data_IF_846541897893
#
_entry.id   IF_846541897893
#
_cell.length_a   1.000
_cell.length_b   1.000
_cell.length_c   1.000
_cell.angle_alpha   90.00
_cell.angle_beta   90.00
_cell.angle_gamma   90.00
#
_symmetry.space_group_name_H-M   'P 1'
#
loop_
_entity.id
_entity.type
_entity.pdbx_description
1 polymer ?
#
# COMPACT_ATOMS: atom_id res chain seq x y z
N UNK A 1 23.51 -63.12 12.39
CA UNK A 1 24.32 -62.21 13.58
C UNK A 1 23.79 -61.10 13.32
N UNK A 2 22.89 -60.41 14.76
CA UNK A 2 22.60 -59.24 14.97
C UNK A 2 23.34 -58.03 15.06
N UNK A 3 22.71 -56.95 14.56
CA UNK A 3 22.95 -55.95 14.91
C UNK A 3 21.95 -54.96 14.97
N UNK A 4 21.05 -54.66 15.30
CA UNK A 4 19.73 -53.49 15.76
C UNK A 4 20.75 -52.62 16.35
N UNK A 5 20.80 -51.06 16.11
CA UNK A 5 21.47 -50.25 16.59
C UNK A 5 20.07 -49.67 17.16
N UNK A 6 20.05 -48.81 18.44
CA UNK A 6 18.88 -48.38 19.23
C UNK A 6 19.49 -46.90 19.63
N UNK A 7 19.19 -46.15 18.78
CA UNK A 7 19.38 -44.43 18.86
C UNK A 7 18.85 -43.98 20.37
N UNK A 8 19.27 -43.95 21.26
CA UNK A 8 18.39 -42.62 22.24
C UNK A 8 18.31 -41.55 22.46
N UNK A 9 17.41 -40.41 22.09
CA UNK A 9 17.10 -39.36 22.08
C UNK A 9 17.04 -38.59 23.26
N UNK A 10 17.89 -37.01 23.64
CA UNK A 10 17.84 -36.73 24.37
C UNK A 10 16.50 -35.76 24.60
N UNK A 11 15.80 -35.84 26.02
CA UNK A 11 14.50 -34.89 26.25
C UNK A 11 14.80 -33.39 26.60
N UNK A 12 14.39 -32.68 25.50
CA UNK A 12 14.99 -31.09 25.28
C UNK A 12 13.71 -30.43 26.50
N UNK A 13 14.06 -30.11 27.32
CA UNK A 13 12.80 -29.17 28.22
C UNK A 13 12.42 -27.86 27.44
N UNK A 14 11.25 -27.58 27.13
CA UNK A 14 10.48 -26.12 26.52
C UNK A 14 10.62 -24.97 27.86
N UNK A 15 11.22 -24.19 28.05
CA UNK A 15 10.74 -22.89 28.69
C UNK A 15 9.46 -22.56 28.33
N UNK A 16 8.39 -22.04 29.15
CA UNK A 16 7.33 -21.43 29.11
C UNK A 16 7.41 -20.50 28.69
N UNK A 17 6.27 -19.31 27.76
CA UNK A 17 6.76 -17.76 27.34
C UNK A 17 6.16 -16.96 28.33
N UNK A 18 6.82 -16.43 28.77
CA UNK A 18 6.42 -15.20 29.75
C UNK A 18 6.12 -14.01 28.89
N UNK A 19 4.69 -13.66 28.84
CA UNK A 19 4.41 -12.67 28.71
C UNK A 19 4.59 -10.99 29.21
N UNK A 20 5.01 -10.20 28.80
CA UNK A 20 5.48 -9.07 29.37
C UNK A 20 4.16 -8.16 29.46
N UNK A 21 3.88 -7.24 29.80
CA UNK A 21 2.74 -6.10 29.80
C UNK A 21 3.24 -5.13 29.31
N UNK A 22 2.80 -4.77 27.89
CA UNK A 22 2.85 -3.13 27.47
C UNK A 22 2.84 -2.16 28.02
N UNK A 23 4.33 -1.77 27.75
CA UNK A 23 4.13 -0.52 28.44
C UNK A 23 3.31 0.44 28.37
N UNK A 24 2.08 1.19 29.01
CA UNK A 24 1.63 2.17 28.39
C UNK A 24 2.63 3.72 28.61
N UNK A 25 3.47 4.33 27.33
CA UNK A 25 3.79 5.38 27.57
C UNK A 25 2.80 6.14 27.45
N UNK A 26 2.47 6.49 29.44
CA UNK A 26 1.88 7.83 29.97
C UNK A 26 2.65 9.07 29.27
N UNK A 27 2.25 9.77 28.36
CA UNK A 27 2.96 10.71 27.92
C UNK A 27 2.54 12.08 29.01
N UNK A 28 3.60 12.15 29.93
CA UNK A 28 3.20 13.30 30.89
C UNK A 28 3.28 14.56 29.93
N UNK A 29 1.98 14.89 30.35
CA UNK A 29 1.80 16.26 29.69
C UNK A 29 1.82 17.21 30.75
N UNK A 30 2.35 17.82 31.51
CA UNK A 30 2.85 18.93 32.18
C UNK A 30 2.14 19.86 31.54
N UNK A 31 1.38 20.09 31.84
CA UNK A 31 -0.19 21.55 31.73
C UNK A 31 0.26 22.34 32.74
N UNK A 32 1.34 22.99 32.75
CA UNK A 32 1.47 24.17 33.89
C UNK A 32 2.29 25.61 33.07
N UNK A 33 1.04 26.42 32.37
CA UNK A 33 1.36 27.53 32.70
C UNK A 33 -0.15 28.39 32.08
N UNK A 34 -0.78 28.71 33.25
CA UNK A 34 -2.42 29.82 32.39
C UNK A 34 -1.25 31.08 32.12
N UNK A 35 -1.09 31.48 30.98
CA UNK A 35 -0.75 32.81 30.78
C UNK A 35 -1.73 33.76 31.23
N UNK A 36 -1.82 34.46 31.57
CA UNK A 36 -3.23 35.67 31.91
C UNK A 36 -3.35 36.61 30.90
N UNK A 37 -4.26 37.23 30.62
CA UNK A 37 -4.76 38.20 29.43
C UNK A 37 -4.15 39.52 29.73
N UNK A 38 -3.15 39.96 28.32
CA UNK A 38 -3.53 41.36 28.05
C UNK A 38 -3.10 41.74 26.63
N UNK A 39 -4.36 42.31 25.91
CA UNK A 39 -3.33 43.45 24.87
C UNK A 39 -3.94 42.61 23.48
N UNK A 40 -4.59 42.96 22.60
CA UNK A 40 -5.89 43.46 21.57
C UNK A 40 -4.22 43.14 20.23
N UNK A 41 -4.88 42.82 19.81
CA UNK A 41 -4.36 42.93 17.73
C UNK A 41 -5.06 41.49 17.15
N UNK A 42 -5.89 41.56 15.96
CA UNK A 42 -6.75 41.22 15.24
C UNK A 42 -5.48 40.79 13.94
N UNK A 43 -4.84 39.54 14.59
CA UNK A 43 -4.17 38.73 13.23
C UNK A 43 -4.97 37.01 13.59
N UNK A 44 -5.80 37.04 12.58
CA UNK A 44 -6.77 35.78 12.56
C UNK A 44 -5.80 34.79 11.53
N UNK A 45 -4.43 33.94 12.43
CA UNK A 45 -3.80 32.81 11.76
C UNK A 45 -4.63 32.18 11.71
N UNK A 46 -4.66 32.28 10.22
CA UNK A 46 -5.61 31.02 10.32
C UNK A 46 -4.92 29.52 10.04
N UNK A 47 -4.87 28.86 11.62
CA UNK A 47 -4.27 27.55 11.50
C UNK A 47 -4.49 26.41 10.60
N UNK A 48 -4.46 26.19 9.49
CA UNK A 48 -5.17 24.86 8.70
C UNK A 48 -4.52 23.74 8.94
N UNK A 49 -5.34 23.30 9.94
CA UNK A 49 -4.80 21.98 10.61
C UNK A 49 -5.05 20.86 9.22
N UNK A 50 -3.61 20.86 9.19
CA UNK A 50 -3.84 19.44 8.35
C UNK A 50 -4.40 18.08 9.08
N UNK A 51 -5.44 18.59 8.12
CA UNK A 51 -6.17 16.57 8.41
C UNK A 51 -4.96 15.58 7.73
N UNK A 52 -4.58 14.91 9.22
CA UNK A 52 -3.90 14.23 8.06
C UNK A 52 -4.89 12.64 8.41
N UNK A 53 -5.38 12.70 6.97
CA UNK A 53 -6.67 12.20 7.10
C UNK A 53 -5.52 10.14 7.01
N UNK A 54 -6.01 9.72 7.65
CA UNK A 54 -4.94 8.00 7.50
C UNK A 54 -5.81 7.75 6.28
N UNK A 55 -5.24 8.18 5.27
CA UNK A 55 -5.81 7.13 3.96
C UNK A 55 -5.29 5.79 3.80
N UNK A 56 -6.58 5.09 4.10
CA UNK A 56 -5.62 3.26 4.03
C UNK A 56 -5.32 2.90 2.46
N UNK A 57 -4.11 3.24 2.45
CA UNK A 57 -3.68 2.51 0.75
C UNK A 57 -4.49 1.35 0.48
N UNK A 58 -4.98 1.68 -0.98
CA UNK A 58 -5.99 0.54 -1.45
C UNK A 58 -4.57 -0.56 -2.16
N UNK A 59 -4.43 -2.12 -1.59
CA UNK A 59 -4.21 -2.46 -2.30
C UNK A 59 -4.71 -3.62 -3.22
N UNK A 60 -3.95 -3.06 -4.56
CA UNK A 60 -4.73 -3.96 -5.80
C UNK A 60 -3.61 -5.54 -6.48
N UNK A 61 -3.84 -6.42 -6.56
CA UNK A 61 -3.28 -7.69 -6.24
C UNK A 61 -3.08 -7.33 -8.00
N UNK A 62 -1.64 -8.37 -8.78
CA UNK A 62 -1.43 -8.59 -9.79
C UNK A 62 -1.19 -10.06 -9.73
N UNK A 63 -2.36 -10.37 -10.75
CA UNK A 63 -2.90 -11.68 -10.36
C UNK A 63 -3.59 -12.23 -9.20
N UNK A 64 -4.44 -12.95 -9.82
CA UNK A 64 -5.86 -13.76 -8.90
C UNK A 64 -4.98 -14.74 -8.41
N UNK A 65 -5.64 -15.09 -7.14
CA UNK A 65 -4.95 -16.14 -6.35
C UNK A 65 -4.91 -17.98 -7.15
N UNK A 66 -5.88 -17.79 -7.87
CA UNK A 66 -6.32 -19.07 -9.06
C UNK A 66 -5.30 -19.04 -9.88
N UNK A 67 -4.66 -17.67 -10.39
CA UNK A 67 -3.26 -17.56 -11.69
C UNK A 67 -4.11 -16.87 -12.48
N UNK A 68 -5.42 -16.74 -12.44
CA UNK A 68 -5.91 -15.71 -13.46
C UNK A 68 -5.00 -14.46 -13.81
N UNK A 69 -4.55 -13.70 -14.94
CA UNK A 69 -3.90 -12.72 -15.37
C UNK A 69 -5.14 -11.43 -15.58
N UNK A 70 -5.17 -11.05 -13.79
CA UNK A 70 -6.09 -9.78 -13.47
C UNK A 70 -5.74 -8.97 -12.55
N UNK A 71 -6.20 -7.68 -12.29
CA UNK A 71 -6.06 -6.72 -11.39
C UNK A 71 -7.46 -7.60 -10.12
N UNK A 72 -6.99 -7.27 -9.21
CA UNK A 72 -7.82 -7.46 -8.35
C UNK A 72 -7.97 -6.31 -6.95
N UNK A 73 -8.75 -5.24 -7.21
CA UNK A 73 -10.08 -5.72 -7.57
C UNK A 73 -9.69 -5.00 -9.11
N UNK A 74 -9.85 -5.13 -10.33
CA UNK A 74 -10.01 -4.46 -11.63
C UNK A 74 -10.52 -3.23 -11.40
N UNK A 75 -11.83 -3.14 -11.28
CA UNK A 75 -12.26 -1.78 -10.58
C UNK A 75 -12.56 -1.08 -9.11
N UNK A 76 -11.96 0.56 -8.89
CA UNK A 76 -12.38 0.66 -7.81
C UNK A 76 -12.00 2.34 -7.73
N UNK A 77 -11.94 2.87 -6.67
CA UNK A 77 -12.37 4.85 -6.39
C UNK A 77 -11.65 4.56 -5.57
N UNK A 78 -10.93 6.03 -5.76
CA UNK A 78 -9.93 5.93 -4.36
C UNK A 78 -9.65 8.13 -4.54
N UNK A 79 -9.67 8.78 -2.71
CA UNK A 79 -9.84 9.95 -2.89
C UNK A 79 -8.45 10.58 -3.95
N UNK A 80 -8.55 11.66 -4.36
CA UNK A 80 -7.58 12.59 -4.94
C UNK A 80 -6.32 12.48 -3.61
N UNK A 81 -4.86 11.78 -4.32
CA UNK A 81 -3.55 12.22 -3.52
C UNK A 81 -3.26 10.40 -2.31
N UNK A 82 -4.89 9.98 -2.81
CA UNK A 82 -4.62 8.54 -1.93
C UNK A 82 -3.43 7.42 -2.41
N UNK A 83 -2.84 6.27 -1.29
CA UNK A 83 -2.21 5.87 -1.99
C UNK A 83 -2.57 4.38 -3.00
N UNK A 84 -2.00 4.31 -4.03
CA UNK A 84 -2.70 2.76 -4.32
C UNK A 84 -1.42 1.83 -4.46
N UNK A 85 -1.15 0.61 -4.15
CA UNK A 85 -0.37 -0.34 -3.90
C UNK A 85 -0.88 -1.25 -4.83
N UNK A 86 -0.13 -1.43 -6.05
CA UNK A 86 -0.28 -2.60 -6.99
C UNK A 86 0.75 -3.64 -6.54
N UNK A 87 0.28 -4.74 -5.73
CA UNK A 87 0.89 -6.20 -5.31
C UNK A 87 1.08 -7.10 -6.32
N UNK A 88 2.27 -7.60 -6.45
CA UNK A 88 3.03 -8.53 -7.38
C UNK A 88 1.97 -10.05 -6.17
N UNK A 89 1.19 -11.23 -7.27
CA UNK A 89 0.70 -12.15 -6.34
C UNK A 89 0.97 -13.22 -6.75
N UNK A 90 0.22 -13.48 -8.45
CA UNK A 90 0.62 -14.58 -8.98
C UNK A 90 0.64 -14.39 -10.45
N UNK A 91 1.23 -15.31 -11.67
CA UNK A 91 1.12 -15.58 -12.85
C UNK A 91 1.90 -14.26 -13.32
N UNK A 92 2.87 -13.88 -12.04
CA UNK A 92 4.20 -12.96 -12.73
C UNK A 92 5.06 -13.35 -13.82
N UNK A 93 5.54 -12.59 -14.92
CA UNK A 93 6.15 -11.26 -14.41
C UNK A 93 4.88 -10.18 -14.76
N UNK A 94 4.50 -9.17 -13.75
CA UNK A 94 3.67 -8.18 -14.24
C UNK A 94 4.04 -6.83 -14.12
N UNK A 95 3.47 -5.65 -14.75
CA UNK A 95 3.72 -4.27 -14.44
C UNK A 95 2.64 -3.50 -14.18
N UNK A 96 2.33 -1.86 -14.23
CA UNK A 96 1.32 -1.14 -14.07
C UNK A 96 1.65 -0.53 -14.74
N UNK A 97 0.64 -0.18 -16.19
CA UNK A 97 1.49 0.83 -17.12
C UNK A 97 -0.15 1.21 -17.30
N UNK A 98 -0.30 3.11 -17.43
CA UNK A 98 -1.40 3.79 -17.51
C UNK A 98 -1.39 4.28 -18.78
N UNK A 99 -2.72 4.31 -19.56
CA UNK A 99 -3.25 4.23 -20.76
C UNK A 99 -2.63 5.79 -20.99
N UNK A 100 -2.40 6.67 -22.22
CA UNK A 100 -1.89 7.61 -22.52
C UNK A 100 -3.59 8.38 -23.10
N UNK A 101 -4.23 7.59 -23.59
CA UNK A 101 -5.27 8.20 -24.31
C UNK A 101 -6.61 7.99 -23.10
N UNK A 102 -6.17 7.28 -21.96
CA UNK A 102 -7.81 6.63 -21.26
C UNK A 102 -7.08 7.53 -19.33
N UNK A 103 -6.13 8.48 -19.60
CA UNK A 103 -6.07 9.64 -18.39
C UNK A 103 -7.04 10.80 -18.52
N UNK A 104 -7.12 12.05 -17.17
CA UNK A 104 -7.76 13.09 -16.98
C UNK A 104 -6.55 13.93 -17.96
N UNK A 105 -7.21 15.14 -18.15
CA UNK A 105 -6.12 15.81 -19.18
C UNK A 105 -5.64 16.65 -18.90
N UNK A 106 -4.16 16.44 -19.26
CA UNK A 106 -3.32 17.12 -18.09
C UNK A 106 -1.84 16.34 -17.73
N UNK A 107 -2.48 15.20 -17.15
CA UNK A 107 -2.04 14.21 -16.72
C UNK A 107 -1.08 13.74 -17.99
N UNK A 108 0.24 13.07 -17.63
CA UNK A 108 1.18 12.40 -18.46
C UNK A 108 1.61 10.89 -18.06
N UNK A 109 0.38 10.29 -18.63
CA UNK A 109 0.98 8.67 -18.19
C UNK A 109 2.31 8.19 -17.90
N UNK A 110 3.15 8.52 -18.56
CA UNK A 110 4.43 8.05 -17.97
C UNK A 110 5.16 8.49 -16.84
N UNK A 111 4.58 9.20 -16.13
CA UNK A 111 5.07 9.71 -15.23
C UNK A 111 4.31 9.06 -13.96
N UNK A 112 3.10 8.61 -13.98
CA UNK A 112 2.41 7.71 -13.25
C UNK A 112 2.15 5.75 -13.57
N UNK A 113 3.32 5.96 -14.53
CA UNK A 113 3.43 4.05 -15.12
C UNK A 113 4.80 3.78 -14.58
N UNK A 114 4.87 2.35 -14.66
CA UNK A 114 6.40 1.56 -14.82
C UNK A 114 6.49 1.79 -16.00
N UNK A 115 8.17 1.69 -16.18
CA UNK A 115 8.56 1.73 -17.63
C UNK A 115 8.38 0.12 -18.34
N UNK A 116 7.80 -0.43 -19.48
CA UNK A 116 7.39 -0.89 -20.06
C UNK A 116 8.18 -2.58 -19.69
N UNK A 117 9.92 -2.07 -19.86
CA UNK A 117 10.50 -3.20 -19.57
C UNK A 117 10.87 -3.05 -17.92
N UNK A 118 10.65 -2.83 -16.64
CA UNK A 118 10.65 -2.91 -15.81
C UNK A 118 9.19 -3.79 -15.25
N UNK A 119 9.62 -5.02 -14.46
CA UNK A 119 8.52 -6.14 -14.42
C UNK A 119 8.84 -6.17 -12.74
N UNK A 120 8.04 -6.83 -12.51
CA UNK A 120 7.23 -7.21 -10.90
C UNK A 120 7.63 -8.83 -11.19
N UNK A 121 9.11 -9.52 -10.66
CA UNK A 121 8.82 -10.96 -10.89
C UNK A 121 8.80 -11.48 -9.75
N UNK A 122 8.90 -11.10 -8.68
CA UNK A 122 8.34 -11.93 -7.61
C UNK A 122 7.40 -11.73 -6.64
N UNK A 123 6.73 -13.20 -6.13
CA UNK A 123 5.45 -12.26 -4.97
C UNK A 123 5.89 -11.09 -3.77
N UNK A 124 4.72 -10.35 -3.54
CA UNK A 124 5.00 -9.51 -2.26
C UNK A 124 5.50 -8.35 -3.43
N UNK A 125 6.25 -8.45 -4.32
CA UNK A 125 6.94 -6.39 -4.99
C UNK A 125 5.65 -5.96 -5.61
N UNK A 126 6.14 -4.60 -5.31
CA UNK A 126 4.96 -3.90 -4.74
C UNK A 126 5.66 -2.35 -6.10
N UNK A 127 4.70 -1.98 -6.75
CA UNK A 127 4.61 -0.44 -7.50
C UNK A 127 3.70 0.42 -6.73
N UNK A 128 3.37 1.63 -6.51
CA UNK A 128 3.08 2.62 -5.90
C UNK A 128 2.64 4.00 -6.42
N UNK A 129 1.87 4.42 -6.71
CA UNK A 129 1.01 5.60 -6.93
C UNK A 129 0.09 6.38 -6.35
N UNK A 130 0.21 7.32 -6.62
CA UNK A 130 -0.65 8.78 -5.95
C UNK A 130 -0.99 9.49 -7.03
N UNK A 131 -2.28 9.13 -6.98
CA UNK A 131 -3.28 10.17 -8.49
C UNK A 131 -4.03 11.27 -7.70
N UNK A 132 -3.90 12.74 -8.31
CA UNK A 132 -3.75 13.93 -7.88
C UNK A 132 -5.13 14.55 -8.86
N UNK A 133 -5.35 14.31 -9.89
CA UNK A 133 -6.32 14.49 -10.95
C UNK A 133 -7.39 14.16 -10.25
N UNK A 134 -8.55 14.46 -11.02
CA UNK A 134 -9.53 13.96 -10.56
C UNK A 134 -10.48 13.36 -11.65
N UNK A 135 -10.88 12.26 -11.80
CA UNK A 135 -11.27 11.48 -12.89
C UNK A 135 -11.32 10.06 -13.36
N UNK A 136 -11.15 9.47 -14.25
CA UNK A 136 -11.18 7.78 -14.39
C UNK A 136 -9.68 7.83 -15.30
N UNK A 137 -8.72 7.11 -14.83
CA UNK A 137 -7.53 6.26 -15.56
C UNK A 137 -7.84 5.01 -15.99
N UNK A 138 -7.57 4.87 -17.06
CA UNK A 138 -7.29 3.26 -17.32
C UNK A 138 -5.73 2.90 -17.18
N UNK A 139 -5.63 1.56 -16.53
CA UNK A 139 -3.86 0.98 -16.94
C UNK A 139 -4.31 -0.22 -17.31
N UNK A 140 -2.80 -1.28 -17.36
CA UNK A 140 -3.01 -2.57 -17.66
C UNK A 140 -1.64 -2.89 -17.26
N UNK A 141 -1.57 -3.77 -17.70
CA UNK A 141 0.16 -4.99 -17.79
C UNK A 141 0.15 -5.31 -19.17
N UNK A 142 1.55 -4.80 -19.35
CA UNK A 142 1.80 -5.31 -20.87
C UNK A 142 2.05 -6.32 -21.46
N UNK A 143 2.67 -7.37 -20.18
CA UNK A 143 2.85 -8.42 -20.79
C UNK A 143 1.29 -9.05 -21.06
N UNK A 144 -0.02 -8.90 -20.16
CA UNK A 144 -0.85 -9.73 -20.54
C UNK A 144 -2.15 -8.53 -20.82
N UNK A 145 -1.74 -7.80 -21.60
CA UNK A 145 -2.95 -6.51 -21.90
C UNK A 145 -3.94 -7.60 -23.01
N UNK A 146 -3.49 -8.44 -23.82
CA UNK A 146 -3.87 -9.30 -24.60
C UNK A 146 -4.54 -10.32 -24.09
N UNK A 147 -4.58 -10.77 -22.93
CA UNK A 147 -5.27 -11.67 -22.02
C UNK A 147 -6.29 -10.91 -21.95
N UNK A 148 -6.70 -9.39 -21.48
CA UNK A 148 -7.53 -8.66 -20.77
C UNK A 148 -6.68 -8.05 -19.53
N UNK A 149 -5.82 -8.46 -19.67
CA UNK A 149 -5.26 -7.93 -17.82
C UNK A 149 -5.34 -6.15 -17.78
N UNK A 150 -6.48 -5.87 -17.76
CA UNK A 150 -6.86 -4.33 -17.69
C UNK A 150 -7.68 -3.81 -16.46
N UNK A 151 -7.08 -2.58 -15.67
CA UNK A 151 -8.06 -2.32 -14.73
C UNK A 151 -8.30 -0.79 -14.55
N UNK A 152 -9.63 -0.11 -13.98
CA UNK A 152 -9.84 1.23 -13.90
C UNK A 152 -9.89 1.36 -13.13
N UNK A 153 -9.74 2.56 -12.31
CA UNK A 153 -9.12 3.22 -11.55
C UNK A 153 -10.30 5.47 -11.36
N UNK A 154 -11.17 5.28 -10.67
CA UNK A 154 -11.54 6.43 -10.71
C UNK A 154 -10.94 7.56 -9.41
N UNK A 155 -10.54 8.62 -9.37
CA UNK A 155 -10.19 9.22 -8.38
C UNK A 155 -11.31 10.69 -8.27
N UNK A 156 -11.58 10.72 -6.88
CA UNK A 156 -12.80 11.24 -6.72
C UNK A 156 -12.45 13.25 -6.32
#
# INVERSE_FOLDING_TARGET
MSSSATITLPSISIPKPSILPKARMALSMSARKAFKQVGIGLASTAATALLTTNALAIDVLLGASDGSLVFVPNEFSVNAGEQIVFRNNAGFPHNVVFDEEEVPPGVVASTISMNEEDLLNAPGETYSVALTAKGTYTFYCSPHQGAGMVGKVTVN
#
